data_IF_881957219185
#
_entry.id   IF_881957219185
#
_cell.length_a   1.000
_cell.length_b   1.000
_cell.length_c   1.000
_cell.angle_alpha   90.00
_cell.angle_beta   90.00
_cell.angle_gamma   90.00
#
_symmetry.space_group_name_H-M   'P 1'
#
loop_
_entity.id
_entity.type
_entity.pdbx_description
1 polymer ?
#
# COMPACT_ATOMS: atom_id res chain seq x y z
N UNK A 1 9.23 -18.46 -20.19
CA UNK A 1 9.75 -17.63 -19.30
C UNK A 1 9.35 -19.09 -17.68
N UNK A 2 10.22 -18.89 -17.03
CA UNK A 2 10.45 -20.00 -15.94
C UNK A 2 10.01 -19.09 -14.57
N UNK A 3 9.94 -20.12 -13.57
CA UNK A 3 9.37 -19.16 -12.38
C UNK A 3 10.38 -18.44 -11.83
N UNK A 4 11.46 -18.92 -11.91
CA UNK A 4 12.54 -18.27 -11.41
C UNK A 4 12.68 -16.80 -11.80
N UNK A 5 12.81 -17.11 -13.21
CA UNK A 5 12.85 -15.16 -14.03
C UNK A 5 11.75 -14.67 -13.78
N UNK A 6 10.32 -14.99 -13.82
CA UNK A 6 8.68 -14.27 -13.04
C UNK A 6 9.47 -13.93 -11.98
N UNK A 7 9.82 -14.56 -10.73
CA UNK A 7 10.29 -13.61 -9.53
C UNK A 7 11.26 -12.46 -9.82
N UNK A 8 12.23 -13.03 -10.59
CA UNK A 8 13.53 -11.87 -10.63
C UNK A 8 12.76 -10.73 -11.10
N UNK A 9 12.14 -10.95 -12.50
CA UNK A 9 11.24 -9.23 -12.67
C UNK A 9 10.41 -8.59 -11.49
N UNK A 10 9.46 -9.27 -10.93
CA UNK A 10 8.68 -9.11 -10.00
C UNK A 10 9.68 -8.20 -8.92
N UNK A 11 10.85 -8.86 -8.40
CA UNK A 11 11.54 -8.57 -7.26
C UNK A 11 11.84 -6.83 -8.08
N UNK A 12 12.68 -6.86 -9.17
CA UNK A 12 13.60 -5.89 -9.81
C UNK A 12 12.36 -4.40 -10.05
N UNK A 13 10.70 -5.14 -10.27
CA UNK A 13 9.23 -4.12 -10.81
C UNK A 13 9.49 -3.44 -8.86
N UNK A 14 9.31 -4.15 -8.01
CA UNK A 14 9.41 -3.80 -6.78
C UNK A 14 10.33 -3.12 -5.84
N UNK A 15 11.59 -2.52 -6.76
CA UNK A 15 12.80 -2.51 -6.14
C UNK A 15 13.59 -3.00 -5.11
N UNK A 16 13.04 -3.70 -4.54
CA UNK A 16 13.82 -5.37 -4.03
C UNK A 16 15.25 -5.66 -4.55
N UNK A 17 15.62 -5.66 -6.03
CA UNK A 17 16.87 -5.68 -6.16
C UNK A 17 17.47 -4.69 -6.71
N UNK A 18 17.06 -3.62 -6.87
CA UNK A 18 17.46 -2.17 -7.68
C UNK A 18 16.77 -0.81 -6.81
N UNK A 19 17.43 -0.89 -5.40
CA UNK A 19 16.49 0.04 -4.71
C UNK A 19 16.52 1.60 -5.04
N UNK A 20 15.22 2.05 -4.86
CA UNK A 20 15.75 3.70 -5.14
C UNK A 20 16.08 4.81 -4.50
N UNK A 21 16.80 5.77 -5.06
CA UNK A 21 17.33 6.86 -3.98
C UNK A 21 16.69 7.57 -2.97
N UNK A 22 15.35 8.28 -3.50
CA UNK A 22 14.28 8.81 -2.69
C UNK A 22 12.97 8.14 -2.43
N UNK A 23 12.16 8.84 -1.64
CA UNK A 23 10.41 8.57 -1.76
C UNK A 23 10.05 8.59 -2.89
N UNK A 24 10.22 9.49 -3.48
CA UNK A 24 9.40 9.97 -4.94
C UNK A 24 9.77 9.38 -6.30
N UNK A 25 10.87 8.53 -6.08
CA UNK A 25 11.57 7.10 -7.15
C UNK A 25 10.65 6.53 -6.80
N UNK A 26 10.70 5.98 -5.11
CA UNK A 26 10.31 5.20 -4.75
C UNK A 26 8.41 4.35 -5.61
N UNK A 27 7.94 5.56 -5.15
CA UNK A 27 6.67 5.71 -5.42
C UNK A 27 6.25 6.00 -6.47
N UNK A 28 6.53 6.22 -7.43
CA UNK A 28 6.77 6.78 -8.97
C UNK A 28 6.70 4.83 -9.61
N UNK A 29 7.36 3.90 -8.92
CA UNK A 29 7.76 3.00 -9.58
C UNK A 29 6.67 1.91 -9.40
N UNK A 30 6.59 1.72 -7.72
CA UNK A 30 5.93 0.82 -7.40
C UNK A 30 4.22 1.34 -7.08
N UNK A 31 4.39 2.67 -7.69
CA UNK A 31 2.51 3.11 -7.37
C UNK A 31 2.21 3.58 -6.00
N UNK A 32 2.43 2.92 -4.63
CA UNK A 32 2.00 2.97 -3.75
C UNK A 32 2.46 2.09 -2.06
N UNK A 33 2.42 2.21 -1.26
CA UNK A 33 2.97 1.22 -0.67
C UNK A 33 1.58 1.70 0.53
N UNK A 34 1.37 0.48 1.04
CA UNK A 34 0.09 0.43 2.35
C UNK A 34 0.73 1.01 3.61
N UNK A 35 -0.09 1.66 3.87
CA UNK A 35 0.43 2.65 4.83
C UNK A 35 -0.97 3.03 6.22
N UNK A 36 -1.73 1.79 6.51
CA UNK A 36 -2.43 1.79 7.54
C UNK A 36 -1.90 1.77 9.13
N UNK A 37 -0.47 1.46 9.54
CA UNK A 37 0.62 1.16 9.88
C UNK A 37 1.71 1.81 9.51
N UNK A 38 1.73 2.86 10.06
CA UNK A 38 3.00 3.85 9.63
C UNK A 38 4.40 3.20 9.72
N UNK A 39 4.53 2.24 10.89
CA UNK A 39 5.93 1.35 11.11
C UNK A 39 5.98 0.58 9.92
N UNK A 40 5.25 -0.42 9.52
CA UNK A 40 4.77 -1.33 8.68
C UNK A 40 5.54 -0.64 6.97
N UNK A 41 4.93 0.78 6.89
CA UNK A 41 5.02 1.29 5.44
C UNK A 41 6.45 1.64 6.08
N UNK A 42 6.86 2.21 7.00
CA UNK A 42 8.58 2.37 6.81
C UNK A 42 9.43 1.16 6.72
N UNK A 43 9.10 -0.49 7.14
CA UNK A 43 9.74 -1.25 6.65
C UNK A 43 9.83 -1.60 5.65
N UNK A 44 8.43 -1.48 4.42
CA UNK A 44 8.22 -1.44 3.68
C UNK A 44 9.01 -0.81 2.14
N UNK A 45 9.28 0.30 2.68
CA UNK A 45 10.41 1.60 2.41
C UNK A 45 11.95 1.45 2.03
N UNK A 46 12.38 1.05 3.33
CA UNK A 46 13.43 0.82 3.98
C UNK A 46 13.49 -0.90 3.13
N UNK A 47 13.39 -1.76 2.67
CA UNK A 47 13.67 -2.72 1.70
C UNK A 47 13.67 -2.57 0.51
N UNK A 48 13.41 -1.26 -0.09
CA UNK A 48 13.48 -1.00 -1.57
C UNK A 48 14.25 0.78 -1.66
N UNK A 49 14.64 1.19 -0.82
CA UNK A 49 15.27 2.18 -1.03
C UNK A 49 17.00 2.29 -0.13
N UNK A 50 17.72 3.15 -1.04
CA UNK A 50 19.44 2.86 -0.08
C UNK A 50 19.11 4.27 0.03
N UNK A 51 19.52 4.93 1.61
CA UNK A 51 19.62 6.40 1.64
C UNK A 51 18.86 7.24 2.30
N UNK A 52 17.72 6.56 2.44
CA UNK A 52 16.89 7.08 2.56
C UNK A 52 16.22 6.51 4.02
N UNK A 53 15.97 7.33 5.03
CA UNK A 53 15.90 7.46 6.50
C UNK A 53 14.17 7.81 6.68
N UNK A 54 14.23 7.20 8.11
CA UNK A 54 12.31 7.19 8.71
C UNK A 54 12.52 9.01 9.06
N UNK A 55 13.25 9.50 9.24
CA UNK A 55 13.45 11.17 9.28
C UNK A 55 12.53 11.76 7.53
N UNK A 56 13.39 11.64 6.68
CA UNK A 56 12.88 11.78 5.51
C UNK A 56 11.62 11.42 5.26
N UNK A 57 11.28 10.09 5.50
CA UNK A 57 9.66 9.71 5.67
C UNK A 57 8.91 11.02 6.46
N UNK A 58 8.93 11.07 7.68
CA UNK A 58 8.84 12.16 8.14
C UNK A 58 8.34 13.26 6.94
N UNK A 59 9.44 13.99 7.21
CA UNK A 59 10.02 15.16 6.23
C UNK A 59 8.93 15.18 4.90
N UNK A 60 9.21 14.24 4.41
CA UNK A 60 8.06 14.19 3.00
C UNK A 60 6.97 14.07 3.32
N UNK A 61 5.90 13.70 4.24
CA UNK A 61 4.67 13.47 4.57
C UNK A 61 4.38 14.80 5.51
N UNK A 62 5.47 15.65 5.79
CA UNK A 62 5.43 17.11 6.33
C UNK A 62 5.08 18.20 4.89
N UNK A 63 6.05 17.84 4.02
CA UNK A 63 5.78 18.99 3.08
C UNK A 63 4.98 18.74 1.84
N UNK A 64 4.10 17.42 2.12
CA UNK A 64 3.35 17.04 1.63
C UNK A 64 3.86 16.42 -0.36
N UNK A 65 5.38 16.52 -0.53
CA UNK A 65 5.52 15.47 -1.45
C UNK A 65 4.94 13.55 -1.24
N UNK A 66 4.93 13.50 -0.11
CA UNK A 66 4.05 12.36 0.18
C UNK A 66 2.83 12.50 0.80
N UNK A 67 2.14 12.11 0.19
CA UNK A 67 0.65 11.64 0.88
C UNK A 67 0.14 10.38 1.16
N UNK A 68 -0.30 10.24 2.40
CA UNK A 68 -0.72 9.19 2.93
C UNK A 68 -2.27 9.38 3.67
N UNK A 69 -3.34 8.12 2.22
CA UNK A 69 -4.76 8.61 2.41
C UNK A 69 -5.30 7.29 1.80
N UNK A 70 -6.38 6.99 1.66
CA UNK A 70 -7.34 5.97 1.37
C UNK A 70 -6.91 5.89 -0.68
N UNK A 71 -6.62 4.80 -0.89
CA UNK A 71 -6.13 4.22 -1.94
C UNK A 71 -6.78 2.36 -2.49
N UNK A 72 -6.31 1.72 -2.99
CA UNK A 72 -6.49 0.67 -3.30
C UNK A 72 -7.20 0.10 -2.04
N UNK A 73 -8.59 -0.77 -2.93
CA UNK A 73 -9.60 -0.99 -1.63
C UNK A 73 -9.87 -0.33 -0.41
N UNK A 74 -9.70 0.42 -0.61
CA UNK A 74 -10.02 1.39 0.56
C UNK A 74 -8.72 1.70 1.78
N UNK A 75 -7.84 1.33 1.86
CA UNK A 75 -6.99 1.02 2.76
C UNK A 75 -6.11 2.09 2.18
N UNK A 76 -5.13 2.56 3.94
CA UNK A 76 -4.39 3.86 3.82
C UNK A 76 -3.08 3.41 2.84
N UNK A 77 -2.80 4.51 2.16
CA UNK A 77 -1.17 4.24 1.18
C UNK A 77 -0.46 5.97 1.14
N UNK A 78 1.17 5.44 1.28
CA UNK A 78 1.74 6.27 0.63
C UNK A 78 1.63 6.62 -0.96
N UNK A 79 1.37 7.82 -0.95
CA UNK A 79 1.62 7.80 -2.68
C UNK A 79 2.43 9.32 -2.83
N UNK A 80 2.60 8.82 -4.10
CA UNK A 80 3.36 10.33 -4.91
C UNK A 80 2.41 11.52 -4.52
N UNK A 81 2.69 12.85 -4.12
CA UNK A 81 1.51 13.79 -4.52
C UNK A 81 0.89 14.34 -5.93
N UNK A 82 1.46 13.47 -6.84
CA UNK A 82 1.52 14.11 -8.25
C UNK A 82 -0.14 12.96 -8.92
N UNK A 83 0.33 11.52 -8.09
CA UNK A 83 -0.75 10.46 -8.38
C UNK A 83 -2.05 10.50 -7.02
N UNK A 84 -2.31 11.35 -6.51
CA UNK A 84 -3.09 11.18 -5.52
C UNK A 84 -4.35 11.69 -6.00
N UNK A 85 -4.37 12.61 -7.28
CA UNK A 85 -5.77 13.26 -7.49
C UNK A 85 -6.34 12.34 -8.35
N UNK A 86 -6.16 11.59 -9.57
CA UNK A 86 -6.22 10.78 -10.29
C UNK A 86 -6.46 9.74 -9.23
N UNK A 87 -5.92 8.96 -8.57
CA UNK A 87 -6.04 7.37 -7.82
C UNK A 87 -7.42 7.42 -6.91
N UNK A 88 -7.41 8.46 -6.55
CA UNK A 88 -8.74 9.03 -5.28
C UNK A 88 -9.98 9.19 -6.25
N UNK A 89 -9.44 9.83 -7.54
CA UNK A 89 -10.80 10.02 -8.65
C UNK A 89 -11.33 8.67 -9.01
N UNK A 90 -10.28 7.86 -8.92
CA UNK A 90 -10.52 6.44 -9.96
C UNK A 90 -11.01 5.62 -8.51
N UNK A 91 -10.51 5.40 -7.80
CA UNK A 91 -10.42 4.61 -6.84
C UNK A 91 -11.76 4.49 -5.40
N UNK A 92 -11.87 5.99 -5.48
CA UNK A 92 -12.60 6.44 -4.16
C UNK A 92 -14.33 6.41 -4.19
N UNK A 93 -14.66 6.17 -5.37
CA UNK A 93 -15.94 6.14 -5.75
C UNK A 93 -16.72 4.46 -5.36
N UNK A 94 -15.74 3.52 -5.49
CA UNK A 94 -15.79 2.03 -5.40
C UNK A 94 -15.71 2.20 -3.48
N UNK A 95 -14.53 2.64 -3.25
CA UNK A 95 -14.13 1.96 -1.82
C UNK A 95 -15.95 2.59 -1.29
N UNK A 96 -16.03 3.78 -1.45
CA UNK A 96 -17.67 4.67 -0.72
C UNK A 96 -18.96 3.62 -0.73
N UNK A 97 -19.07 3.20 -2.15
CA UNK A 97 -19.75 2.22 -2.34
C UNK A 97 -20.11 1.22 -1.91
N UNK A 98 -18.78 0.39 -1.45
CA UNK A 98 -18.35 -0.43 -0.38
C UNK A 98 -18.38 -0.94 0.75
N UNK A 99 -18.13 0.54 1.27
CA UNK A 99 -18.02 0.76 2.95
C UNK A 99 -19.28 1.17 3.13
N UNK A 100 -20.71 1.62 2.34
CA UNK A 100 -21.99 2.35 2.53
C UNK A 100 -22.97 1.76 3.68
N UNK A 101 -22.79 0.31 3.29
CA UNK A 101 -23.69 -0.76 4.67
C UNK A 101 -23.38 -0.53 5.93
N UNK A 102 -21.85 -0.22 6.04
CA UNK A 102 -21.35 -0.13 7.19
C UNK A 102 -21.10 1.05 8.18
N UNK A 103 -21.37 2.28 7.24
CA UNK A 103 -21.47 3.49 7.46
C UNK A 103 -23.11 3.59 7.86
N UNK A 104 -23.28 3.37 7.50
CA UNK A 104 -25.49 3.18 7.64
C UNK A 104 -25.48 2.62 9.19
N UNK A 105 -25.45 1.69 9.17
CA UNK A 105 -25.25 0.76 10.65
C UNK A 105 -24.92 1.73 12.14
N UNK A 106 -23.06 2.03 11.38
CA UNK A 106 -22.94 3.73 12.17
C UNK A 106 -23.78 4.85 12.13
N UNK A 107 -24.64 4.71 12.38
CA UNK A 107 -25.54 5.83 12.05
C UNK A 107 -24.79 7.12 10.51
N UNK A 108 -24.16 6.89 10.23
CA UNK A 108 -23.41 7.96 9.10
C UNK A 108 -24.24 7.81 7.79
N UNK A 109 -25.85 8.65 7.74
CA UNK A 109 -26.07 8.37 6.62
C UNK A 109 -25.19 9.04 5.48
N UNK A 110 -25.64 9.34 4.52
CA UNK A 110 -24.58 10.51 3.36
C UNK A 110 -25.51 11.57 3.08
N UNK A 111 -26.53 11.64 3.88
CA UNK A 111 -26.60 13.10 4.13
C UNK A 111 -25.67 13.70 5.29
N UNK A 112 -25.95 13.30 6.39
CA UNK A 112 -25.23 13.38 7.43
C UNK A 112 -23.44 13.51 7.11
N UNK A 113 -23.07 12.65 6.08
CA UNK A 113 -21.45 12.12 5.64
C UNK A 113 -21.66 13.76 4.75
N UNK A 114 -22.38 14.15 3.56
CA UNK A 114 -21.88 15.29 3.01
C UNK A 114 -22.04 16.22 3.67
N UNK A 115 -22.60 16.51 4.83
CA UNK A 115 -22.83 17.54 5.95
C UNK A 115 -20.98 17.51 5.98
N UNK A 116 -20.38 16.58 6.70
CA UNK A 116 -19.34 16.02 7.33
C UNK A 116 -18.50 16.66 6.14
N UNK A 117 -18.49 16.19 5.40
CA UNK A 117 -17.43 16.51 3.90
C UNK A 117 -17.18 18.01 4.04
N UNK A 118 -18.32 18.89 3.73
CA UNK A 118 -18.42 20.22 4.49
C UNK A 118 -17.62 20.99 5.28
N UNK A 119 -18.17 20.21 6.75
CA UNK A 119 -17.57 21.33 7.73
C UNK A 119 -16.15 20.21 7.87
N UNK A 120 -15.91 19.95 7.73
CA UNK A 120 -14.07 19.20 7.26
C UNK A 120 -12.98 19.99 7.18
N UNK A 121 -13.84 20.69 5.98
CA UNK A 121 -12.66 21.96 4.65
C UNK A 121 -13.12 23.16 5.90
N UNK A 122 -14.01 23.59 6.50
CA UNK A 122 -13.59 24.31 7.57
C UNK A 122 -12.99 24.38 8.77
N UNK A 123 -13.29 23.31 9.26
CA UNK A 123 -12.51 23.18 10.69
C UNK A 123 -10.98 22.40 10.83
N UNK A 124 -10.06 21.92 9.51
CA UNK A 124 -9.19 21.50 9.59
C UNK A 124 -8.59 22.77 8.71
N UNK A 125 -8.10 23.68 9.86
CA UNK A 125 -7.21 24.67 9.00
C UNK A 125 -5.41 24.41 9.27
N UNK A 126 -5.64 23.40 10.49
CA UNK A 126 -4.33 22.95 11.22
C UNK A 126 -4.18 21.16 11.26
N UNK A 127 -3.16 20.74 11.10
CA UNK A 127 -3.36 19.11 11.41
C UNK A 127 -4.06 19.03 13.02
N UNK A 128 -4.82 17.79 12.94
CA UNK A 128 -5.70 17.86 13.92
C UNK A 128 -5.61 16.16 14.00
N UNK A 129 -5.38 15.72 15.78
CA UNK A 129 -5.86 14.21 15.97
C UNK A 129 -7.55 13.89 15.66
N UNK A 130 -7.98 12.49 15.75
CA UNK A 130 -9.13 12.21 15.37
C UNK A 130 -9.95 12.84 16.86
N UNK A 131 -9.40 12.71 17.61
CA UNK A 131 -10.43 13.31 18.89
C UNK A 131 -10.45 14.94 18.39
N UNK A 132 -9.87 15.69 18.52
CA UNK A 132 -9.79 17.05 17.66
C UNK A 132 -10.68 17.53 16.79
N UNK A 133 -10.93 16.29 15.47
CA UNK A 133 -11.58 16.83 14.14
C UNK A 133 -12.93 16.50 15.28
N UNK A 134 -13.28 15.30 15.74
CA UNK A 134 -15.06 15.06 16.12
C UNK A 134 -15.23 16.17 17.01
N UNK A 135 -14.60 17.29 18.33
CA UNK A 135 -14.65 18.25 18.75
C UNK A 135 -14.92 19.25 17.93
N UNK A 136 -14.42 20.03 16.75
CA UNK A 136 -14.65 20.47 16.23
C UNK A 136 -15.23 20.69 15.10
N UNK A 137 -16.06 19.55 14.60
CA UNK A 137 -17.01 18.72 13.97
C UNK A 137 -18.59 19.11 15.25
N UNK A 138 -18.23 18.72 16.13
CA UNK A 138 -19.72 19.22 16.79
C UNK A 138 -19.90 20.41 17.18
N UNK A 139 -18.92 21.40 16.93
CA UNK A 139 -18.58 23.05 17.28
C UNK A 139 -19.52 23.22 15.88
N UNK A 140 -19.82 22.69 14.94
CA UNK A 140 -20.47 23.10 13.80
C UNK A 140 -21.59 22.30 13.24
N UNK A 141 -22.02 21.71 14.26
CA UNK A 141 -23.31 20.79 14.09
C UNK A 141 -23.53 19.41 13.59
N UNK A 142 -22.31 18.61 13.79
CA UNK A 142 -21.45 17.41 12.48
C UNK A 142 -21.71 16.86 14.15
N UNK A 143 -22.50 16.02 15.05
CA UNK A 143 -22.47 15.16 16.06
C UNK A 143 -22.11 13.53 15.90
N UNK A 144 -20.92 13.48 15.73
CA UNK A 144 -20.72 11.49 16.20
C UNK A 144 -20.69 10.66 17.65
N UNK A 145 -21.36 9.50 17.52
CA UNK A 145 -21.05 9.12 18.71
C UNK A 145 -19.73 8.15 19.02
N UNK A 146 -19.22 9.50 19.87
CA UNK A 146 -18.01 8.48 20.91
C UNK A 146 -17.55 6.84 20.78
N UNK A 147 -18.42 6.30 21.14
CA UNK A 147 -18.55 4.94 21.59
C UNK A 147 -18.21 4.21 20.81
N UNK A 148 -18.34 4.50 19.18
CA UNK A 148 -18.49 4.09 17.94
C UNK A 148 -16.90 4.30 17.12
N UNK A 149 -17.03 3.04 15.61
CA UNK A 149 -16.06 3.59 14.96
C UNK A 149 -16.38 4.68 13.89
N UNK A 150 -17.51 5.48 14.17
CA UNK A 150 -17.97 5.97 13.45
C UNK A 150 -17.18 6.97 12.88
N UNK A 151 -16.20 7.94 13.75
CA UNK A 151 -15.29 9.35 13.86
C UNK A 151 -14.55 8.32 12.51
N UNK A 152 -13.82 6.73 12.64
CA UNK A 152 -12.63 6.23 11.68
C UNK A 152 -13.58 6.33 10.61
N UNK A 153 -14.81 5.72 10.19
CA UNK A 153 -15.36 5.84 8.93
C UNK A 153 -15.67 6.80 7.90
N UNK A 154 -16.20 7.84 9.02
CA UNK A 154 -16.51 9.13 8.27
C UNK A 154 -14.89 9.94 8.07
N UNK A 155 -13.69 9.73 8.55
CA UNK A 155 -12.68 10.01 8.31
C UNK A 155 -12.30 9.27 7.36
N UNK A 156 -12.47 7.77 7.14
CA UNK A 156 -12.32 7.20 5.47
C UNK A 156 -12.68 7.68 4.58
N UNK A 157 -14.21 7.71 4.60
CA UNK A 157 -15.18 8.33 3.84
C UNK A 157 -14.62 9.41 3.09
N UNK A 158 -13.86 10.66 4.09
CA UNK A 158 -13.62 11.83 3.56
C UNK A 158 -12.36 11.70 2.68
N UNK A 159 -11.26 10.66 2.93
CA UNK A 159 -10.36 10.47 2.43
C UNK A 159 -10.43 9.96 1.04
N UNK A 160 -11.28 9.02 0.79
CA UNK A 160 -11.77 8.33 -0.44
C UNK A 160 -12.53 8.99 -1.41
N UNK A 161 -13.06 10.75 -0.36
CA UNK A 161 -13.62 11.56 -1.43
C UNK A 161 -12.90 13.13 -1.50
N UNK A 162 -11.62 12.67 -1.29
CA UNK A 162 -10.66 13.43 -1.73
C UNK A 162 -10.39 14.48 -1.04
N UNK A 163 -11.07 14.37 0.44
CA UNK A 163 -11.01 15.82 1.80
C UNK A 163 -10.02 15.69 2.31
N UNK A 164 -9.51 14.77 2.70
CA UNK A 164 -8.89 14.59 3.84
C UNK A 164 -7.31 13.81 3.53
N UNK A 165 -5.99 14.14 4.22
CA UNK A 165 -5.05 13.19 4.37
C UNK A 165 -4.59 12.96 5.97
N UNK A 166 -3.85 11.90 5.90
CA UNK A 166 -3.65 11.72 7.24
C UNK A 166 -2.25 11.80 7.12
N UNK A 167 -1.45 12.27 8.27
CA UNK A 167 -0.05 12.56 9.12
C UNK A 167 0.56 11.30 9.88
N UNK A 168 1.13 11.39 10.59
CA UNK A 168 1.44 10.23 11.63
C UNK A 168 0.36 9.88 12.16
N UNK A 169 -0.46 10.62 12.77
CA UNK A 169 -1.55 10.34 14.04
C UNK A 169 -2.94 11.77 13.77
N UNK A 170 -2.64 12.81 12.96
CA UNK A 170 -3.47 14.01 12.82
C UNK A 170 -4.56 13.94 11.58
N UNK A 171 -4.92 14.45 11.11
CA UNK A 171 -5.49 14.63 9.90
C UNK A 171 -5.83 16.13 9.11
N UNK A 172 -5.55 16.38 8.10
CA UNK A 172 -5.41 17.68 7.41
C UNK A 172 -6.30 17.71 6.34
N UNK A 173 -6.23 19.10 5.52
CA UNK A 173 -6.83 18.59 3.97
C UNK A 173 -6.28 18.07 3.23
N UNK A 174 -6.53 17.25 2.10
CA UNK A 174 -5.87 16.65 1.12
C UNK A 174 -5.31 17.97 0.64
N UNK A 175 -4.17 17.90 -0.19
CA UNK A 175 -3.49 19.16 -1.02
C UNK A 175 -4.35 18.94 -2.20
N UNK A 176 -4.67 20.27 -2.95
CA UNK A 176 -5.23 20.37 -4.57
C UNK A 176 -4.01 19.47 -5.11
N UNK A 177 -4.89 18.32 -6.32
CA UNK A 177 -4.17 18.19 -7.19
C UNK A 177 -4.86 18.49 -9.04
N UNK A 178 -3.89 18.58 -9.50
CA UNK A 178 -4.76 18.99 -11.02
C UNK A 178 -5.24 18.72 -11.89
N UNK A 179 -4.37 17.19 -11.79
CA UNK A 179 -4.28 15.83 -12.50
C UNK A 179 -5.41 14.81 -11.82
N UNK A 180 -6.51 14.86 -12.80
CA UNK A 180 -7.70 13.78 -12.26
C UNK A 180 -8.20 12.61 -13.53
N UNK A 181 -6.55 12.95 -14.77
CA UNK A 181 -7.45 12.55 -16.13
C UNK A 181 -6.99 11.23 -16.48
N UNK A 182 -6.37 10.65 -15.58
CA UNK A 182 -5.89 9.37 -15.44
C UNK A 182 -7.03 8.23 -15.36
N UNK A 183 -7.33 7.10 -16.25
CA UNK A 183 -8.44 5.63 -16.08
C UNK A 183 -7.94 4.79 -15.72
N UNK A 184 -8.40 3.51 -15.68
CA UNK A 184 -8.31 2.53 -15.49
C UNK A 184 -6.62 1.49 -16.46
N UNK A 185 -6.82 1.89 -17.77
CA UNK A 185 -5.52 1.62 -18.70
C UNK A 185 -4.34 2.37 -18.07
N UNK A 186 -4.62 3.63 -18.08
CA UNK A 186 -3.07 3.57 -16.58
C UNK A 186 -3.01 2.97 -15.36
N UNK A 187 -3.60 3.18 -14.67
CA UNK A 187 -3.53 2.51 -13.26
C UNK A 187 -3.13 0.59 -13.82
N UNK A 188 -3.92 0.11 -15.18
CA UNK A 188 -2.85 -1.38 -15.13
C UNK A 188 -1.25 -1.22 -15.55
N UNK A 189 -1.12 -0.60 -16.52
CA UNK A 189 0.65 0.42 -16.63
C UNK A 189 1.03 0.42 -15.73
N UNK A 190 0.90 0.94 -14.64
CA UNK A 190 1.36 1.33 -13.55
C UNK A 190 1.73 0.09 -12.08
N UNK A 191 0.28 -0.61 -12.51
CA UNK A 191 0.64 -2.34 -11.82
C UNK A 191 1.73 -2.91 -12.19
N UNK A 192 1.22 -2.90 -14.03
CA UNK A 192 2.64 -3.96 -14.51
C UNK A 192 3.88 -3.37 -14.34
N UNK A 193 4.31 -2.42 -14.25
CA UNK A 193 5.57 -1.67 -14.08
C UNK A 193 5.85 -1.93 -12.93
N UNK A 194 5.04 -2.34 -11.45
CA UNK A 194 5.36 -2.44 -10.25
C UNK A 194 5.63 -4.17 -10.15
N UNK A 195 4.28 -4.80 -10.46
CA UNK A 195 4.03 -6.44 -10.09
C UNK A 195 4.06 -7.21 -11.22
N UNK A 196 4.17 -6.34 -12.37
CA UNK A 196 4.71 -7.88 -13.66
C UNK A 196 5.74 -8.87 -13.63
N UNK A 197 5.44 -10.03 -14.01
CA UNK A 197 3.97 -10.19 -14.85
C UNK A 197 2.90 -10.94 -13.28
N UNK A 198 1.47 -10.41 -14.10
CA UNK A 198 0.81 -10.83 -13.36
C UNK A 198 -0.67 -10.81 -14.01
N UNK A 199 -1.52 -11.32 -13.67
CA UNK A 199 -3.03 -11.87 -14.21
C UNK A 199 -3.53 -10.21 -14.27
N UNK A 200 -5.09 -10.61 -15.06
CA UNK A 200 -5.89 -9.55 -14.79
C UNK A 200 -6.66 -9.44 -13.04
N UNK A 201 -6.93 -11.15 -12.75
CA UNK A 201 -7.17 -11.79 -11.40
C UNK A 201 -6.31 -10.61 -10.40
N UNK A 202 -5.58 -11.05 -10.85
CA UNK A 202 -3.99 -9.82 -9.38
C UNK A 202 -4.63 -8.51 -9.67
N UNK A 203 -4.29 -7.90 -10.86
CA UNK A 203 -4.59 -6.80 -11.07
C UNK A 203 -6.07 -6.26 -10.17
N UNK A 204 -7.04 -7.01 -10.50
CA UNK A 204 -8.58 -6.64 -9.93
C UNK A 204 -8.32 -7.39 -8.60
N UNK A 205 -7.94 -7.99 -8.17
CA UNK A 205 -7.82 -7.90 -6.43
C UNK A 205 -6.90 -7.23 -5.87
N UNK A 206 -5.89 -6.69 -6.64
CA UNK A 206 -5.08 -5.71 -5.77
C UNK A 206 -5.89 -4.24 -6.08
N UNK A 207 -6.40 -3.77 -7.34
CA UNK A 207 -7.05 -2.47 -7.32
C UNK A 207 -8.15 -2.55 -6.47
N UNK A 208 -9.10 -3.35 -6.28
CA UNK A 208 -10.18 -3.07 -5.32
C UNK A 208 -11.66 -2.97 -6.72
N UNK A 209 -10.77 -2.45 -8.05
CA UNK A 209 -12.11 -2.41 -8.95
C UNK A 209 -12.78 -3.78 -9.56
N UNK A 210 -14.33 -3.20 -9.60
CA UNK A 210 -15.23 -4.05 -10.18
C UNK A 210 -14.76 -5.06 -11.13
N UNK A 211 -14.58 -6.63 -11.39
CA UNK A 211 -13.88 -6.99 -12.34
C UNK A 211 -14.19 -6.86 -14.17
N UNK A 212 -15.79 -6.78 -14.06
CA UNK A 212 -15.82 -6.31 -15.53
C UNK A 212 -15.42 -4.79 -15.94
N UNK A 213 -15.01 -3.38 -14.84
CA UNK A 213 -14.54 -2.61 -15.32
C UNK A 213 -12.79 -2.74 -15.84
N UNK A 214 -12.26 -3.35 -14.97
CA UNK A 214 -11.14 -3.91 -14.59
C UNK A 214 -10.17 -4.67 -16.27
N UNK A 215 -11.43 -5.78 -16.30
CA UNK A 215 -10.80 -6.50 -17.56
C UNK A 215 -11.73 -5.49 -18.85
N UNK A 216 -12.31 -4.70 -18.96
CA UNK A 216 -12.62 -4.14 -20.28
C UNK A 216 -11.73 -3.12 -20.36
N UNK A 217 -11.16 -2.54 -19.86
CA UNK A 217 -9.87 -1.68 -19.76
C UNK A 217 -8.32 -2.17 -19.78
N UNK A 218 -8.34 -3.24 -19.62
CA UNK A 218 -7.04 -3.70 -20.09
C UNK A 218 -6.34 -3.60 -20.97
N UNK A 219 -5.65 -3.09 -21.20
CA UNK A 219 -4.71 -2.89 -22.76
C UNK A 219 -4.08 -3.92 -23.07
N UNK A 220 -4.55 -5.04 -23.62
CA UNK A 220 -3.99 -6.57 -23.78
C UNK A 220 -3.74 -5.89 -24.76
N UNK A 221 -3.67 -5.31 -26.33
CA UNK A 221 -3.09 -5.28 -27.12
C UNK A 221 -1.49 -4.19 -27.06
N UNK A 222 -1.22 -4.00 -26.04
CA UNK A 222 -0.06 -3.18 -25.47
C UNK A 222 0.73 -4.13 -24.72
N UNK A 223 0.47 -5.47 -24.54
CA UNK A 223 1.02 -6.49 -23.71
C UNK A 223 1.63 -7.48 -24.10
N UNK A 224 2.85 -8.20 -23.26
CA UNK A 224 2.78 -9.24 -23.88
C UNK A 224 2.35 -10.45 -22.74
N UNK A 225 1.61 -11.46 -22.76
CA UNK A 225 1.15 -12.74 -22.46
C UNK A 225 2.32 -13.69 -22.11
N UNK A 226 2.48 -14.11 -21.05
CA UNK A 226 3.04 -15.58 -20.64
C UNK A 226 2.48 -16.13 -19.66
N UNK A 227 3.07 -17.19 -19.10
CA UNK A 227 2.50 -18.41 -18.55
C UNK A 227 2.50 -17.53 -16.67
N UNK A 228 2.81 -16.92 -16.47
CA UNK A 228 2.56 -15.53 -15.45
C UNK A 228 1.66 -14.71 -15.10
N UNK A 229 0.65 -14.78 -16.41
CA UNK A 229 0.06 -13.09 -16.59
C UNK A 229 0.75 -12.17 -17.77
N UNK A 230 0.36 -10.81 -17.71
CA UNK A 230 0.59 -10.33 -18.60
C UNK A 230 1.88 -9.63 -17.97
N UNK A 231 2.78 -8.40 -19.16
CA UNK A 231 4.08 -7.68 -18.56
C UNK A 231 4.05 -6.46 -19.77
N UNK A 232 4.46 -5.38 -19.15
CA UNK A 232 4.72 -4.53 -20.44
C UNK A 232 5.97 -4.88 -20.84
N UNK A 233 6.02 -4.81 -22.47
CA UNK A 233 7.33 -5.11 -23.56
C UNK A 233 8.89 -4.26 -22.65
N UNK A 234 9.57 -5.28 -22.96
CA UNK A 234 11.30 -5.14 -22.78
C UNK A 234 11.51 -4.97 -21.17
N UNK A 235 11.40 -6.10 -20.35
CA UNK A 235 11.83 -5.64 -19.17
C UNK A 235 13.19 -7.29 -18.96
N UNK A 236 13.98 -6.34 -18.71
CA UNK A 236 15.21 -7.34 -17.65
C UNK A 236 15.02 -8.40 -16.30
N UNK A 237 14.96 -9.06 -16.62
CA UNK A 237 15.40 -10.27 -15.04
C UNK A 237 16.56 -9.50 -14.24
N UNK A 238 16.58 -9.33 -13.25
CA UNK A 238 17.86 -9.64 -12.29
C UNK A 238 17.99 -10.63 -12.21
N UNK A 239 19.57 -10.84 -11.93
CA UNK A 239 20.13 -12.44 -11.79
C UNK A 239 19.91 -12.43 -9.96
N UNK A 240 19.32 -13.53 -9.72
CA UNK A 240 18.88 -13.60 -8.42
C UNK A 240 19.64 -14.25 -7.95
N UNK A 241 20.83 -14.15 -6.99
CA UNK A 241 22.00 -15.54 -6.49
C UNK A 241 22.02 -15.00 -5.00
N UNK A 242 21.34 -15.61 -4.16
CA UNK A 242 21.13 -15.37 -2.87
C UNK A 242 20.24 -14.10 -2.34
N UNK A 243 19.95 -13.30 -3.04
CA UNK A 243 19.10 -11.99 -2.32
C UNK A 243 18.10 -12.20 -1.43
N UNK A 244 18.62 -11.65 -0.06
CA UNK A 244 17.60 -11.83 1.04
C UNK A 244 16.58 -10.07 0.93
N UNK A 245 15.30 -10.30 1.65
CA UNK A 245 15.13 -9.36 1.75
C UNK A 245 14.01 -9.61 3.35
N UNK A 246 14.23 -8.61 4.25
CA UNK A 246 13.18 -8.92 5.26
C UNK A 246 12.26 -8.02 5.24
N UNK A 247 10.65 -8.28 4.94
CA UNK A 247 9.72 -7.36 4.47
C UNK A 247 9.23 -7.39 5.57
N UNK A 248 7.98 -6.12 5.65
CA UNK A 248 7.77 -5.89 7.03
C UNK A 248 5.89 -6.59 6.96
N UNK A 249 5.04 -6.48 7.47
CA UNK A 249 3.78 -6.77 7.78
C UNK A 249 3.00 -5.95 6.46
N UNK A 250 1.79 -6.72 5.85
CA UNK A 250 1.38 -5.80 4.39
C UNK A 250 2.12 -4.94 3.68
N UNK A 251 3.13 -5.72 3.29
CA UNK A 251 4.28 -5.71 2.57
C UNK A 251 3.45 -5.61 1.18
N UNK A 252 4.17 -5.56 -0.09
CA UNK A 252 3.11 -4.87 -1.76
C UNK A 252 3.81 -6.50 -1.94
N UNK A 253 4.71 -6.95 -1.78
CA UNK A 253 5.55 -8.08 -1.79
C UNK A 253 4.49 -9.24 -2.50
N UNK A 254 3.38 -9.78 -1.40
CA UNK A 254 2.38 -10.59 -1.36
C UNK A 254 1.00 -9.94 -1.59
N UNK A 255 1.20 -8.45 -1.26
CA UNK A 255 -0.15 -8.28 -1.62
C UNK A 255 -0.49 -7.28 -2.88
N UNK A 256 0.32 -7.44 -3.74
CA UNK A 256 0.19 -6.93 -4.79
C UNK A 256 -0.52 -8.35 -5.94
N UNK A 257 -0.90 -9.42 -5.20
CA UNK A 257 -1.20 -10.07 -6.19
C UNK A 257 -2.08 -11.32 -5.37
N UNK A 258 -3.21 -11.77 -6.15
CA UNK A 258 -4.31 -12.69 -5.64
C UNK A 258 -4.02 -14.21 -5.38
N UNK A 259 -3.01 -14.51 -6.62
CA UNK A 259 -2.53 -15.55 -6.82
C UNK A 259 -1.23 -15.12 -6.14
N UNK A 260 -0.57 -16.41 -5.09
CA UNK A 260 0.54 -16.36 -4.23
C UNK A 260 1.68 -16.97 -4.34
N UNK A 261 1.00 -18.24 -5.13
CA UNK A 261 1.69 -19.54 -5.33
C UNK A 261 3.23 -19.40 -6.01
N UNK A 262 3.69 -18.61 -6.71
CA UNK A 262 4.69 -18.22 -6.91
C UNK A 262 6.05 -17.72 -6.14
N UNK A 263 5.56 -16.94 -5.49
CA UNK A 263 6.31 -16.53 -4.27
C UNK A 263 6.39 -16.86 -2.55
N UNK A 264 5.21 -18.06 -2.40
CA UNK A 264 4.62 -18.33 -1.31
C UNK A 264 4.05 -19.76 -1.53
N UNK A 265 5.12 -20.85 -1.01
CA UNK A 265 4.98 -22.27 -1.06
C UNK A 265 3.56 -22.31 -0.03
N UNK A 266 2.19 -22.97 -1.11
CA UNK A 266 1.12 -23.00 -0.10
C UNK A 266 1.39 -24.02 0.99
N UNK A 267 2.17 -25.03 1.35
CA UNK A 267 2.70 -25.45 2.59
C UNK A 267 2.80 -24.68 3.39
N UNK A 268 3.52 -23.58 3.40
CA UNK A 268 3.93 -22.03 4.58
C UNK A 268 2.95 -21.66 4.59
N UNK A 269 2.07 -21.15 3.38
CA UNK A 269 1.42 -19.43 4.01
C UNK A 269 0.27 -19.72 4.60
N UNK A 270 -0.24 -20.76 5.90
CA UNK A 270 -0.79 -20.67 6.81
C UNK A 270 0.27 -20.00 7.82
N UNK A 271 1.58 -19.72 7.84
CA UNK A 271 2.42 -19.42 8.97
C UNK A 271 3.06 -17.90 8.62
N UNK A 272 2.32 -17.70 7.15
CA UNK A 272 2.59 -16.12 6.92
C UNK A 272 1.32 -15.38 7.09
N UNK A 273 -0.18 -15.68 6.62
CA UNK A 273 -1.41 -15.24 7.04
C UNK A 273 -1.77 -15.22 8.00
N UNK A 274 -1.10 -15.75 9.56
CA UNK A 274 -2.18 -16.14 10.03
C UNK A 274 -1.44 -14.96 11.62
N UNK A 275 -1.01 -13.62 11.24
CA UNK A 275 -0.38 -12.65 12.46
C UNK A 275 -1.86 -12.30 12.87
N UNK A 276 -1.22 -11.31 14.44
CA UNK A 276 -2.21 -10.65 15.24
C UNK A 276 -3.17 -9.76 14.67
N UNK A 277 -4.35 -9.69 14.58
CA UNK A 277 -5.57 -8.61 14.29
C UNK A 277 -5.74 -8.91 12.92
N UNK A 278 -5.43 -10.14 11.95
CA UNK A 278 -5.54 -10.50 10.91
C UNK A 278 -4.59 -9.58 9.61
N UNK A 279 -3.07 -9.30 10.51
CA UNK A 279 -2.16 -8.78 9.72
C UNK A 279 -1.17 -10.17 9.40
N UNK A 280 -0.48 -10.08 7.78
CA UNK A 280 0.30 -11.10 7.53
C UNK A 280 1.64 -10.73 8.28
N UNK A 281 2.23 -12.20 8.84
CA UNK A 281 3.35 -11.95 9.84
C UNK A 281 4.52 -11.53 8.66
N UNK A 282 5.52 -10.42 9.30
CA UNK A 282 6.66 -10.23 8.63
C UNK A 282 7.42 -11.64 7.86
N UNK A 283 8.23 -11.25 7.00
CA UNK A 283 8.59 -12.70 6.03
C UNK A 283 9.99 -12.20 5.78
N UNK A 284 10.97 -13.13 5.16
CA UNK A 284 11.87 -13.51 4.68
C UNK A 284 11.61 -14.01 3.15
N UNK A 285 12.02 -12.94 2.30
CA UNK A 285 12.37 -13.32 0.81
C UNK A 285 13.80 -13.84 0.55
N UNK A 286 13.92 -15.19 -0.24
CA UNK A 286 15.21 -15.38 -0.91
C UNK A 286 14.72 -15.72 -2.16
N UNK A 287 15.68 -15.00 -3.15
CA UNK A 287 15.60 -15.10 -4.83
C UNK A 287 13.76 -15.51 -5.04
N UNK A 288 12.90 -14.27 -4.44
CA UNK A 288 12.00 -13.68 -4.61
C UNK A 288 10.82 -14.98 -4.11
N UNK A 289 11.43 -15.94 -3.52
CA UNK A 289 10.39 -17.19 -2.67
C UNK A 289 10.51 -16.55 -1.08
N UNK A 290 9.10 -16.77 -0.50
CA UNK A 290 9.09 -16.72 1.07
C UNK A 290 9.48 -17.87 1.67
N UNK A 291 10.70 -17.73 2.41
CA UNK A 291 11.45 -19.30 2.82
C UNK A 291 11.34 -18.79 4.60
N UNK A 292 11.16 -17.72 5.35
CA UNK A 292 10.66 -18.04 6.83
C UNK A 292 9.69 -16.82 6.96
N UNK A 293 9.45 -16.50 8.08
CA UNK A 293 8.83 -15.30 9.16
C UNK A 293 10.21 -14.93 9.94
N UNK A 294 9.83 -13.58 10.05
CA UNK A 294 10.97 -12.79 11.30
C UNK A 294 9.93 -11.91 12.37
N UNK A 295 10.36 -11.82 13.73
CA UNK A 295 9.77 -10.58 14.52
C UNK A 295 10.57 -10.22 15.11
N UNK A 296 10.65 -8.77 15.51
CA UNK A 296 10.98 -8.31 16.60
C UNK A 296 10.59 -8.85 17.78
N UNK A 297 12.00 -9.22 18.80
CA UNK A 297 12.03 -9.61 20.22
C UNK A 297 12.98 -9.11 20.71
N UNK A 298 12.58 -8.09 22.13
CA UNK A 298 13.72 -7.31 22.94
C UNK A 298 14.78 -7.06 22.37
N UNK A 299 14.28 -5.84 21.35
CA UNK A 299 15.75 -5.16 20.46
C UNK A 299 16.47 -6.50 19.56
N UNK A 300 16.03 -7.95 19.28
CA UNK A 300 16.61 -8.33 18.30
C UNK A 300 15.41 -8.61 17.36
N UNK A 301 15.75 -9.39 16.23
CA UNK A 301 15.59 -9.65 15.10
C UNK A 301 15.45 -11.68 15.13
N UNK A 302 14.34 -11.90 15.48
CA UNK A 302 14.44 -13.31 15.45
C UNK A 302 13.98 -14.20 14.12
N UNK A 303 14.18 -15.13 13.74
CA UNK A 303 14.03 -15.41 12.21
C UNK A 303 13.54 -17.01 12.06
N UNK A 304 12.12 -17.51 12.00
CA UNK A 304 11.72 -18.73 11.94
C UNK A 304 11.89 -19.29 10.04
N UNK A 305 12.73 -20.21 9.94
CA UNK A 305 13.23 -20.60 8.84
C UNK A 305 12.00 -21.65 8.28
N UNK A 306 11.71 -22.00 7.36
CA UNK A 306 11.17 -23.39 6.57
C UNK A 306 11.92 -23.26 5.16
N UNK A 307 13.10 -22.73 4.75
CA UNK A 307 13.86 -23.44 3.40
C UNK A 307 15.22 -22.41 3.73
N UNK A 308 15.89 -22.92 2.90
CA UNK A 308 17.18 -22.08 2.97
C UNK A 308 17.47 -20.88 3.16
N UNK A 309 18.02 -20.21 3.87
CA UNK A 309 18.08 -18.54 3.52
C UNK A 309 20.13 -17.95 3.88
N UNK A 310 20.31 -17.75 3.02
CA UNK A 310 22.00 -17.33 2.87
C UNK A 310 22.17 -16.35 4.35
N UNK A 311 22.96 -16.96 5.09
CA UNK A 311 23.17 -16.04 6.65
C UNK A 311 23.93 -14.98 6.11
N UNK A 312 24.82 -14.54 5.34
CA UNK A 312 25.60 -13.60 5.43
C UNK A 312 24.67 -12.31 5.12
N UNK A 313 23.80 -12.79 3.64
CA UNK A 313 22.60 -11.28 3.15
C UNK A 313 21.73 -11.90 4.18
N UNK A 314 21.02 -12.34 5.27
CA UNK A 314 20.46 -12.24 6.13
C UNK A 314 20.71 -11.33 7.31
N UNK A 315 22.34 -11.54 8.11
CA UNK A 315 22.70 -10.47 8.94
C UNK A 315 22.53 -9.09 8.36
N UNK A 316 22.84 -8.90 7.03
CA UNK A 316 22.86 -7.67 6.26
C UNK A 316 21.36 -7.07 6.52
N UNK A 317 20.49 -7.35 6.41
CA UNK A 317 18.86 -7.06 6.49
C UNK A 317 18.77 -7.22 7.68
N UNK A 318 18.78 -8.20 8.64
CA UNK A 318 19.07 -7.47 10.12
C UNK A 318 19.43 -6.26 10.82
N UNK A 319 20.42 -5.93 10.53
CA UNK A 319 20.98 -4.74 10.49
C UNK A 319 20.28 -3.38 10.02
N UNK A 320 19.97 -3.32 8.88
CA UNK A 320 19.01 -2.61 8.23
C UNK A 320 18.06 -2.71 8.64
N UNK A 321 16.77 -3.80 9.56
CA UNK A 321 16.02 -3.45 9.78
C UNK A 321 16.34 -2.78 11.46
N UNK A 322 17.48 -2.76 11.67
CA UNK A 322 17.31 -3.24 13.16
C UNK A 322 18.02 -1.44 13.66
N UNK A 323 18.34 -0.53 12.34
CA UNK A 323 19.01 1.00 12.26
C UNK A 323 17.63 1.53 11.64
N UNK A 324 16.37 1.18 10.96
CA UNK A 324 15.42 1.61 10.59
C UNK A 324 14.26 1.98 11.58
N UNK A 325 14.74 1.58 13.12
CA UNK A 325 14.19 1.27 13.98
C UNK A 325 13.37 2.60 14.58
#
# INVERSE_FOLDING_TARGET
MTAGRARALRMRAQRLTTPARSLPELLRDVLAVQAQDITAAGLAVRARTTGVTPADLVTALDSGDVVRTCAMRGAVHLLRHEDVGWLVALLGPVNVARSRRHRLELGLTDELSAQALAALREVLTEPLTRPQVVARLAEVGVVLDPSTAAAAYLLAYAANKGVVCVGRSTYRLLPHTDDTRHGIPELVRRYLRAYGPATVEDFTAWSGLPAVDAHAAFPFDELVEGKHGWQLPATDAADLDGTVRLLGPFDTFLLGYQDRDLLLDPQHAPLVRGGVGGAPIPHVVVDGQVRGTWRRRDGRIVVEQFGHIPVSELDVEVESVLAWA
#
